data_IF_191160665703
#
_entry.id   IF_191160665703
#
_cell.length_a   1.000
_cell.length_b   1.000
_cell.length_c   1.000
_cell.angle_alpha   90.00
_cell.angle_beta   90.00
_cell.angle_gamma   90.00
#
_symmetry.space_group_name_H-M   'P 1'
#
loop_
_entity.id
_entity.type
_entity.pdbx_description
1 polymer ?
#
# COMPACT_ATOMS: atom_id res chain seq x y z
N UNK A 1 -4.40 -14.75 15.49
CA UNK A 1 -5.31 -14.11 14.00
C UNK A 1 -5.62 -12.38 14.04
N UNK A 2 -6.20 -12.27 15.28
CA UNK A 2 -6.04 -10.48 14.88
C UNK A 2 -5.63 -9.66 15.08
N UNK A 3 -4.14 -10.00 15.56
CA UNK A 3 -2.85 -9.15 15.38
C UNK A 3 -2.52 -8.73 13.93
N UNK A 4 -2.64 -10.16 12.79
CA UNK A 4 -2.30 -10.13 11.32
C UNK A 4 -3.06 -9.26 11.02
N UNK A 5 -4.46 -10.00 11.24
CA UNK A 5 -5.62 -9.52 10.33
C UNK A 5 -5.62 -7.60 10.56
N UNK A 6 -5.79 -7.25 11.55
CA UNK A 6 -5.03 -5.62 11.92
C UNK A 6 -4.40 -5.20 10.89
N UNK A 7 -3.01 -5.54 11.86
CA UNK A 7 -1.84 -5.10 10.66
C UNK A 7 -2.42 -4.87 9.93
N UNK A 8 -2.44 -5.85 8.82
CA UNK A 8 -2.83 -6.31 7.51
C UNK A 8 -3.95 -5.07 6.92
N UNK A 9 -4.86 -5.00 7.86
CA UNK A 9 -5.93 -3.51 6.66
C UNK A 9 -5.28 -1.97 7.31
N UNK A 10 -4.28 -2.22 8.68
CA UNK A 10 -3.57 -0.75 8.60
C UNK A 10 -2.94 -0.36 7.26
N UNK A 11 -2.07 -1.52 7.48
CA UNK A 11 -1.02 -1.41 6.37
C UNK A 11 -2.06 -1.18 4.87
N UNK A 12 -2.59 -1.95 4.43
CA UNK A 12 -3.77 -1.49 3.42
C UNK A 12 -4.36 -0.32 3.46
N UNK A 13 -4.75 0.33 4.50
CA UNK A 13 -5.23 1.14 4.76
C UNK A 13 -3.98 2.39 4.10
N UNK A 14 -3.42 2.69 4.90
CA UNK A 14 -1.79 3.45 4.52
C UNK A 14 -1.53 3.28 3.17
N UNK A 15 -1.37 2.47 2.06
CA UNK A 15 -1.36 2.19 1.01
C UNK A 15 -2.41 2.79 -0.29
N UNK A 16 -4.23 2.60 0.56
CA UNK A 16 -5.15 3.14 -0.31
C UNK A 16 -5.31 4.79 -0.64
N UNK A 17 -4.33 4.96 1.20
CA UNK A 17 -4.18 7.11 1.66
C UNK A 17 -3.16 7.38 0.36
N UNK A 18 -2.34 6.44 0.31
CA UNK A 18 -1.13 7.33 -0.91
C UNK A 18 -1.97 7.25 -2.07
N UNK A 19 -2.77 6.13 -2.41
CA UNK A 19 -3.38 6.35 -4.12
C UNK A 19 -4.45 6.94 -4.36
N UNK A 20 -5.34 7.34 -2.96
CA UNK A 20 -6.28 8.34 -3.06
C UNK A 20 -6.54 9.54 -2.90
N UNK A 21 -5.15 10.08 -2.59
CA UNK A 21 -4.09 11.25 -2.63
C UNK A 21 -4.03 12.14 -3.82
N UNK A 22 -4.96 12.81 -4.13
CA UNK A 22 -5.37 13.70 -5.53
C UNK A 22 -3.85 14.99 -5.33
N UNK A 23 -3.65 15.42 -4.43
CA UNK A 23 -2.77 15.86 -4.23
C UNK A 23 -1.43 15.82 -4.64
N UNK A 24 -0.68 14.27 -4.54
CA UNK A 24 0.73 13.80 -4.80
C UNK A 24 0.38 13.38 -6.49
N UNK A 25 1.22 14.48 -6.81
CA UNK A 25 1.87 14.05 -8.15
C UNK A 25 2.10 13.02 -8.64
N UNK A 26 1.34 12.14 -9.84
CA UNK A 26 1.37 10.77 -10.19
C UNK A 26 3.29 10.60 -10.53
N UNK A 27 4.27 11.30 -10.63
CA UNK A 27 5.76 11.14 -10.66
C UNK A 27 5.99 11.13 -9.02
N UNK A 28 5.54 11.04 -8.74
CA UNK A 28 5.76 11.41 -6.72
C UNK A 28 5.33 10.18 -6.27
N UNK A 29 3.98 9.53 -6.60
CA UNK A 29 3.22 8.55 -6.49
C UNK A 29 3.51 7.43 -6.68
N UNK A 30 4.10 6.93 -7.87
CA UNK A 30 4.53 5.60 -8.67
C UNK A 30 5.50 5.59 -7.76
N UNK A 31 6.42 5.54 -7.38
CA UNK A 31 7.87 4.99 -6.65
C UNK A 31 6.74 4.89 -5.37
N UNK A 32 6.40 5.57 -4.52
CA UNK A 32 5.71 5.41 -3.49
C UNK A 32 4.76 3.73 -3.76
N UNK A 33 4.10 3.84 -4.01
CA UNK A 33 2.99 2.55 -4.34
C UNK A 33 3.79 1.12 -4.69
N UNK A 34 4.96 1.68 -5.72
CA UNK A 34 5.38 0.71 -6.11
C UNK A 34 7.09 -0.06 -4.86
N UNK A 35 7.11 0.88 -4.12
CA UNK A 35 7.98 0.69 -2.74
C UNK A 35 7.38 0.05 -1.83
N UNK A 36 5.71 0.43 -1.64
CA UNK A 36 5.31 0.46 -0.53
C UNK A 36 5.88 -0.53 0.17
N UNK A 37 5.87 -1.72 -0.41
CA UNK A 37 6.00 -3.13 0.67
C UNK A 37 7.56 -3.11 1.08
N UNK A 38 8.37 -2.20 0.87
CA UNK A 38 9.69 -2.00 1.40
C UNK A 38 9.79 -1.31 2.41
N UNK A 39 8.96 -0.36 2.50
CA UNK A 39 8.50 1.05 3.70
C UNK A 39 8.31 0.31 4.79
N UNK A 40 7.69 -1.15 5.08
CA UNK A 40 7.35 -2.32 6.15
C UNK A 40 8.29 -2.70 6.71
N UNK A 41 9.43 -2.51 6.15
CA UNK A 41 11.10 -3.55 6.55
C UNK A 41 12.07 -1.97 7.43
N UNK A 42 11.10 -0.64 6.81
CA UNK A 42 12.45 0.78 7.29
C UNK A 42 11.71 1.67 8.79
N UNK A 43 12.39 1.19 9.80
CA UNK A 43 11.55 1.26 10.85
C UNK A 43 11.00 3.36 10.79
N UNK A 44 11.90 4.22 10.40
CA UNK A 44 11.87 5.42 10.55
C UNK A 44 10.79 5.78 9.22
N UNK A 45 10.42 4.96 8.28
CA UNK A 45 9.71 5.54 7.45
C UNK A 45 7.97 6.00 7.70
N UNK A 46 8.03 7.15 7.53
CA UNK A 46 6.61 7.54 7.32
C UNK A 46 6.23 9.02 5.76
N UNK A 47 4.93 9.14 5.75
CA UNK A 47 4.79 10.33 5.18
C UNK A 47 4.00 11.39 5.91
N UNK A 48 4.75 12.77 5.74
CA UNK A 48 3.76 13.56 6.10
C UNK A 48 3.01 14.50 5.16
N UNK A 49 2.92 14.71 4.12
CA UNK A 49 2.53 15.52 3.37
C UNK A 49 1.09 15.50 2.66
N UNK A 50 0.55 13.66 3.16
CA UNK A 50 -1.03 14.09 2.42
C UNK A 50 -1.72 14.73 3.25
N UNK A 51 -2.61 14.81 2.33
CA UNK A 51 -4.16 15.67 3.06
C UNK A 51 -5.37 14.95 3.23
N UNK A 52 -4.98 13.62 3.00
CA UNK A 52 -6.51 12.65 3.26
C UNK A 52 -6.83 12.53 4.45
N UNK A 53 -8.16 12.03 4.87
CA UNK A 53 -8.75 12.17 6.49
C UNK A 53 -8.13 11.05 7.27
N UNK A 54 -7.34 9.61 6.28
CA UNK A 54 -6.56 8.76 6.91
C UNK A 54 -5.40 8.94 7.67
N UNK A 55 -4.89 10.51 6.79
CA UNK A 55 -3.36 10.86 6.63
C UNK A 55 -2.16 10.02 7.90
N UNK A 56 -2.95 10.13 9.20
CA UNK A 56 -2.49 9.25 10.44
C UNK A 56 -1.80 7.98 10.85
N UNK A 57 -2.34 7.03 9.98
CA UNK A 57 -1.69 5.94 9.58
C UNK A 57 -0.44 5.81 8.63
N UNK A 58 0.13 6.97 7.61
CA UNK A 58 0.70 7.39 6.99
C UNK A 58 2.13 8.36 7.63
N UNK A 59 1.54 9.35 8.68
CA UNK A 59 2.27 9.99 9.66
C UNK A 59 2.61 9.29 10.68
N UNK A 60 2.23 8.36 10.96
CA UNK A 60 2.46 7.32 12.24
C UNK A 60 2.85 5.96 11.87
N UNK A 61 3.19 5.64 10.64
CA UNK A 61 3.43 4.67 10.11
C UNK A 61 4.78 3.67 10.27
N UNK A 62 5.61 4.60 11.08
CA UNK A 62 6.64 3.89 12.38
C UNK A 62 6.28 2.95 13.31
N UNK A 63 5.05 3.15 13.62
CA UNK A 63 4.03 2.59 15.22
C UNK A 63 3.74 1.59 14.00
N UNK A 64 2.86 1.26 12.64
CA UNK A 64 2.24 0.09 12.55
C UNK A 64 3.22 -1.11 11.49
N UNK A 65 4.39 -0.60 11.17
CA UNK A 65 5.59 -0.84 10.32
C UNK A 65 6.42 -1.67 12.08
N UNK A 66 6.62 -1.20 12.68
CA UNK A 66 7.10 -1.79 13.95
C UNK A 66 6.15 -3.26 14.61
N UNK A 67 5.08 -2.91 14.41
CA UNK A 67 4.41 -4.10 14.53
C UNK A 67 3.60 -5.38 13.92
N UNK A 68 4.24 -4.94 12.35
CA UNK A 68 4.02 -5.99 11.47
C UNK A 68 5.46 -6.46 11.58
N UNK A 69 6.62 -6.03 11.63
CA UNK A 69 8.23 -6.53 12.23
C UNK A 69 7.97 -7.28 13.04
N UNK A 70 6.86 -7.34 14.33
CA UNK A 70 7.12 -8.43 15.20
C UNK A 70 5.94 -9.09 15.14
N UNK A 71 5.48 -9.72 14.10
CA UNK A 71 4.37 -10.60 13.43
C UNK A 71 5.38 -11.76 13.20
N UNK A 72 4.79 -12.97 13.08
CA UNK A 72 5.53 -14.36 12.44
C UNK A 72 5.69 -13.99 11.15
N UNK A 73 6.69 -13.99 10.65
CA UNK A 73 7.77 -14.02 9.59
C UNK A 73 6.68 -14.68 8.42
N UNK A 74 5.37 -16.27 8.80
CA UNK A 74 4.74 -16.61 7.47
C UNK A 74 3.63 -15.30 7.24
N UNK A 75 3.08 -14.93 8.23
CA UNK A 75 2.24 -13.58 8.17
C UNK A 75 2.85 -12.23 7.56
N UNK A 76 4.40 -11.99 7.80
CA UNK A 76 5.12 -10.73 7.13
C UNK A 76 5.00 -10.53 5.37
N UNK A 77 5.15 -12.41 5.22
CA UNK A 77 5.37 -12.88 3.66
C UNK A 77 4.47 -12.21 2.84
N UNK A 78 3.12 -12.97 3.73
CA UNK A 78 2.11 -12.63 2.79
C UNK A 78 1.52 -10.88 2.76
N UNK A 79 1.68 -10.59 3.46
CA UNK A 79 1.19 -9.30 3.54
C UNK A 79 2.37 -8.39 2.85
N UNK A 80 3.72 -8.41 2.89
CA UNK A 80 4.45 -7.82 2.15
C UNK A 80 4.30 -8.22 0.56
N UNK A 81 3.92 -9.22 -0.11
CA UNK A 81 3.57 -10.14 -1.50
C UNK A 81 2.68 -9.41 -1.62
N UNK A 82 0.97 -9.26 -1.02
CA UNK A 82 -0.04 -8.40 -1.30
C UNK A 82 0.43 -6.59 -1.60
N UNK A 83 0.57 -6.53 -0.71
CA UNK A 83 0.94 -4.79 -0.53
C UNK A 83 2.26 -4.42 -2.22
N UNK A 84 2.71 -5.03 -2.45
CA UNK A 84 3.92 -5.21 -3.71
C UNK A 84 2.74 -5.45 -5.10
N UNK A 85 2.09 -6.43 -4.85
CA UNK A 85 1.19 -6.38 -6.20
C UNK A 85 -0.01 -5.93 -5.98
N UNK A 86 -0.34 -5.19 -4.80
CA UNK A 86 -2.01 -4.23 -5.46
C UNK A 86 -0.48 -2.91 -5.36
N UNK A 87 0.53 -2.51 -5.09
CA UNK A 87 1.11 -0.88 -5.00
C UNK A 87 1.48 -1.13 -6.71
N UNK A 88 1.82 -2.37 -7.11
CA UNK A 88 1.91 -2.35 -9.00
C UNK A 88 0.69 -1.70 -9.20
N UNK A 89 0.09 -2.64 -9.18
CA UNK A 89 -1.47 -2.64 -9.92
C UNK A 89 -2.15 -1.29 -9.52
N UNK A 90 -2.18 -0.39 -8.43
CA UNK A 90 -2.45 0.61 -8.69
C UNK A 90 -1.68 1.93 -9.60
N UNK A 91 0.13 1.44 -9.14
CA UNK A 91 0.24 2.27 -10.09
C UNK A 91 0.16 2.65 -11.98
N UNK A 92 -0.29 1.22 -12.09
CA UNK A 92 -0.70 0.93 -13.47
C UNK A 92 -1.80 1.37 -13.88
N UNK A 93 -3.13 1.95 -13.11
CA UNK A 93 -4.31 2.30 -13.26
C UNK A 93 -4.00 3.84 -13.04
N UNK A 94 -3.14 4.69 -12.90
CA UNK A 94 -3.10 6.04 -12.20
C UNK A 94 -3.39 7.15 -13.49
N UNK A 95 -2.86 6.42 -14.71
CA UNK A 95 -2.66 7.15 -15.94
C UNK A 95 -3.88 6.56 -17.26
N UNK A 96 -4.49 5.87 -16.57
CA UNK A 96 -5.43 4.70 -17.27
C UNK A 96 -6.67 5.01 -16.41
N UNK A 97 -7.60 5.51 -17.64
CA UNK A 97 -9.53 5.79 -17.09
C UNK A 97 -9.56 3.70 -17.37
N UNK A 98 -10.16 2.61 -16.50
CA UNK A 98 -10.77 2.21 -16.86
C UNK A 98 -11.92 2.07 -17.99
N UNK A 99 -11.74 1.03 -19.07
CA UNK A 99 -12.17 1.64 -20.31
C UNK A 99 -13.22 0.48 -20.57
N UNK A 100 -13.15 -0.42 -20.45
CA UNK A 100 -14.24 -2.07 -20.56
C UNK A 100 -14.26 -3.02 -19.24
N UNK A 101 -15.31 -3.48 -19.30
CA UNK A 101 -15.58 -4.53 -18.67
C UNK A 101 -14.65 -5.67 -17.80
N UNK A 102 -14.00 -5.82 -19.04
CA UNK A 102 -12.64 -7.14 -18.61
C UNK A 102 -11.26 -6.16 -17.78
N UNK A 103 -11.44 -4.80 -17.94
CA UNK A 103 -10.43 -4.34 -17.48
C UNK A 103 -11.22 -4.09 -15.77
N UNK A 104 -12.53 -3.85 -15.59
CA UNK A 104 -12.75 -3.43 -14.54
C UNK A 104 -12.96 -5.47 -13.56
N UNK A 105 -12.99 -6.08 -14.28
CA UNK A 105 -13.11 -7.22 -13.57
C UNK A 105 -11.65 -7.94 -12.85
N UNK A 106 -10.69 -7.11 -13.93
CA UNK A 106 -9.02 -7.90 -13.56
C UNK A 106 -8.69 -7.69 -11.98
N UNK A 107 -8.53 -8.69 -11.10
CA UNK A 107 -8.00 -8.94 -10.14
C UNK A 107 -6.63 -8.46 -9.75
N UNK A 108 -6.50 -7.34 -9.32
CA UNK A 108 -5.04 -6.78 -8.90
C UNK A 108 -4.22 -7.46 -8.72
N UNK A 109 -4.36 -9.03 -8.32
CA UNK A 109 -3.24 -10.12 -7.83
C UNK A 109 -3.04 -10.73 -8.37
N UNK A 110 -3.34 -11.03 -9.81
CA UNK A 110 -3.02 -12.04 -11.15
C UNK A 110 -2.25 -11.48 -12.20
N UNK A 111 -1.69 -10.12 -12.26
CA UNK A 111 -0.93 -9.43 -13.11
C UNK A 111 0.63 -9.51 -12.99
N UNK A 112 1.27 -10.51 -13.76
CA UNK A 112 2.67 -10.31 -13.94
C UNK A 112 3.10 -11.11 -15.15
N UNK A 113 4.20 -11.39 -16.04
CA UNK A 113 3.78 -11.19 -17.01
C UNK A 113 3.34 -12.46 -18.17
#
# INVERSE_FOLDING_TARGET
MRNAVCIFYLVLRALDTLEDDMTISVEKKVPLLHNFHSFLYQPDWRFMESKEKDRQVLEDFPTISLEFRNLAEKYQTVIADICRRMGIGMAEFLDKHVTSEQEWDKPQSLKTP
#
